data_IF_272099952544
#
_entry.id   IF_272099952544
#
_cell.length_a   1.000
_cell.length_b   1.000
_cell.length_c   1.000
_cell.angle_alpha   90.00
_cell.angle_beta   90.00
_cell.angle_gamma   90.00
#
_symmetry.space_group_name_H-M   'P 1'
#
loop_
_entity.id
_entity.type
_entity.pdbx_description
1 polymer ?
#
# COMPACT_ATOMS: atom_id res chain seq x y z
N UNK A 1 55.16 -11.03 -9.05
CA UNK A 1 55.07 -11.55 -7.82
C UNK A 1 53.41 -11.40 -7.33
N UNK A 2 52.21 -11.60 -7.65
CA UNK A 2 50.59 -11.21 -7.26
C UNK A 2 50.43 -11.40 -5.37
N UNK A 3 49.39 -10.23 -5.10
CA UNK A 3 48.37 -10.75 -4.84
C UNK A 3 47.25 -9.47 -4.60
N UNK A 4 46.34 -9.32 -5.65
CA UNK A 4 45.41 -8.06 -5.59
C UNK A 4 43.79 -9.68 -4.85
N UNK A 5 43.98 -9.35 -3.50
CA UNK A 5 42.87 -9.64 -2.52
C UNK A 5 42.46 -8.67 -1.95
N UNK A 6 41.14 -7.84 -2.29
CA UNK A 6 39.51 -8.98 -2.17
C UNK A 6 38.46 -8.22 -2.94
N UNK A 7 38.08 -9.27 -3.14
CA UNK A 7 37.10 -9.74 -3.88
C UNK A 7 35.91 -8.89 -3.01
N UNK A 8 34.90 -8.14 -3.54
CA UNK A 8 33.57 -7.61 -3.42
C UNK A 8 32.86 -8.74 -2.74
N UNK A 9 32.30 -8.52 -1.59
CA UNK A 9 31.66 -9.18 -0.33
C UNK A 9 30.39 -9.22 -1.49
N UNK A 10 30.02 -10.32 -2.26
CA UNK A 10 28.85 -10.72 -3.18
C UNK A 10 27.51 -10.82 -2.07
N UNK A 11 27.15 -9.78 -2.69
CA UNK A 11 25.47 -9.66 -1.01
C UNK A 11 25.20 -10.75 -1.33
N UNK A 12 25.10 -11.96 -0.87
CA UNK A 12 24.38 -13.08 -0.69
C UNK A 12 23.33 -12.88 -1.79
N UNK A 13 23.53 -14.09 -2.79
CA UNK A 13 22.12 -14.82 -3.43
C UNK A 13 20.78 -14.68 -2.92
N UNK A 14 20.02 -13.70 -3.42
CA UNK A 14 18.41 -13.46 -2.68
C UNK A 14 17.78 -14.97 -3.11
N UNK A 15 18.06 -15.58 -2.16
CA UNK A 15 16.59 -16.65 -2.12
C UNK A 15 15.46 -15.55 -2.04
N UNK A 16 14.70 -15.59 -3.44
CA UNK A 16 13.83 -14.73 -3.53
C UNK A 16 12.80 -15.82 -2.97
N UNK A 17 12.59 -15.24 -1.32
CA UNK A 17 11.47 -16.46 -0.26
C UNK A 17 10.35 -16.27 -0.59
N UNK A 18 9.97 -17.20 -0.57
CA UNK A 18 8.13 -17.61 -1.22
C UNK A 18 7.49 -16.64 -0.28
N UNK A 19 8.24 -16.64 1.70
CA UNK A 19 7.99 -15.53 2.53
C UNK A 19 7.93 -14.07 2.18
N UNK A 20 9.15 -13.43 1.02
CA UNK A 20 8.68 -11.87 1.05
C UNK A 20 7.83 -11.75 -0.59
N UNK A 21 7.29 -12.54 -0.87
CA UNK A 21 6.59 -12.55 -1.90
C UNK A 21 5.32 -12.55 -1.21
N UNK A 22 4.65 -13.66 -0.48
CA UNK A 22 3.84 -13.70 0.15
C UNK A 22 3.58 -12.22 1.19
N UNK A 23 4.53 -11.55 1.82
CA UNK A 23 4.81 -10.01 2.45
C UNK A 23 4.29 -9.11 1.56
N UNK A 24 4.71 -9.39 0.31
CA UNK A 24 3.95 -8.70 -0.78
C UNK A 24 3.14 -8.42 -1.35
N UNK A 25 2.45 -9.36 -0.76
CA UNK A 25 0.90 -9.84 -1.63
C UNK A 25 -0.06 -9.48 -0.43
N UNK A 26 0.34 -9.60 0.72
CA UNK A 26 -0.19 -9.05 1.92
C UNK A 26 -0.48 -7.66 2.01
N UNK A 27 0.59 -6.66 1.59
CA UNK A 27 0.99 -5.54 1.94
C UNK A 27 -0.43 -4.84 1.15
N UNK A 28 -0.28 -5.29 -0.19
CA UNK A 28 -1.21 -4.99 -1.34
C UNK A 28 -2.43 -5.40 -1.03
N UNK A 29 -3.05 -6.31 -0.81
CA UNK A 29 -3.93 -7.00 -0.42
C UNK A 29 -4.97 -5.52 0.80
N UNK A 30 -4.03 -5.87 1.80
CA UNK A 30 -4.44 -4.66 2.90
C UNK A 30 -4.83 -3.15 2.08
N UNK A 31 -3.76 -2.68 1.83
CA UNK A 31 -4.04 -1.59 1.01
C UNK A 31 -5.61 -1.79 0.00
N UNK A 32 -5.49 -2.70 -0.99
CA UNK A 32 -6.82 -2.54 -1.99
C UNK A 32 -8.45 -2.91 -0.98
N UNK A 33 -8.00 -3.46 0.45
CA UNK A 33 -8.85 -3.81 1.30
C UNK A 33 -9.85 -2.57 2.13
N UNK A 34 -8.47 -1.67 2.33
CA UNK A 34 -9.01 -0.32 3.04
C UNK A 34 -9.34 0.46 2.03
N UNK A 35 -9.20 0.11 0.82
CA UNK A 35 -9.19 1.33 -0.33
C UNK A 35 -10.86 1.11 -0.51
N UNK A 36 -11.19 -0.35 -0.93
CA UNK A 36 -12.90 -0.83 -0.93
C UNK A 36 -13.69 -0.82 -0.16
N UNK A 37 -13.16 -0.79 0.84
CA UNK A 37 -13.78 -0.51 2.01
C UNK A 37 -14.43 1.18 2.53
N UNK A 38 -13.40 1.66 2.45
CA UNK A 38 -13.89 3.38 2.51
C UNK A 38 -14.19 4.02 1.13
N UNK A 39 -14.09 3.69 -0.11
CA UNK A 39 -15.07 3.74 -1.17
C UNK A 39 -16.25 3.63 -0.87
N UNK A 40 -16.51 2.47 -0.65
CA UNK A 40 -17.85 1.22 -0.85
C UNK A 40 -19.01 2.19 0.93
N UNK A 41 -18.00 2.69 1.72
CA UNK A 41 -18.80 3.23 3.03
C UNK A 41 -19.15 4.81 2.58
N UNK A 42 -17.93 5.68 1.75
CA UNK A 42 -18.32 6.93 1.25
C UNK A 42 -19.54 7.15 0.60
N UNK A 43 -19.25 5.76 -0.22
CA UNK A 43 -20.48 5.80 -1.60
C UNK A 43 -21.77 5.97 -1.20
N UNK A 44 -21.67 4.95 -0.22
CA UNK A 44 -23.07 4.96 0.96
C UNK A 44 -23.73 5.97 1.19
N UNK A 45 -23.02 7.04 1.92
CA UNK A 45 -23.18 7.84 2.26
C UNK A 45 -24.05 9.03 0.95
N UNK A 46 -25.38 9.34 1.30
CA UNK A 46 -26.15 10.07 0.03
C UNK A 46 -25.25 11.72 0.21
N UNK A 47 -25.54 12.65 -1.02
CA UNK A 47 -25.02 14.10 -1.09
C UNK A 47 -24.96 14.80 -0.07
N UNK A 48 -26.41 14.89 0.86
CA UNK A 48 -26.73 15.67 1.87
C UNK A 48 -25.40 15.05 3.17
N UNK A 49 -24.86 13.98 3.53
CA UNK A 49 -24.08 13.56 4.29
C UNK A 49 -22.96 13.81 4.06
N UNK A 50 -22.71 14.00 2.90
CA UNK A 50 -21.43 14.37 2.08
C UNK A 50 -21.19 15.72 2.63
N UNK A 51 -22.00 16.80 2.08
CA UNK A 51 -21.90 17.83 2.00
C UNK A 51 -21.95 18.53 3.32
N UNK A 52 -22.86 17.71 4.61
CA UNK A 52 -22.40 17.55 5.86
C UNK A 52 -20.52 17.67 6.25
N UNK A 53 -20.09 16.59 5.61
CA UNK A 53 -18.76 15.93 5.78
C UNK A 53 -17.95 17.40 5.05
N UNK A 54 -18.36 18.25 4.39
CA UNK A 54 -17.54 18.65 3.54
C UNK A 54 -17.41 18.24 2.17
N UNK A 55 -17.58 17.34 1.96
CA UNK A 55 -16.73 16.47 0.80
C UNK A 55 -17.68 16.10 -0.49
N UNK A 56 -17.10 16.36 -1.70
CA UNK A 56 -17.44 15.88 -2.76
C UNK A 56 -17.30 14.21 -3.16
N UNK A 57 -18.61 13.75 -4.15
CA UNK A 57 -18.51 12.47 -4.90
C UNK A 57 -16.80 12.19 -5.58
N UNK A 58 -16.50 13.21 -6.29
CA UNK A 58 -14.90 13.11 -6.92
C UNK A 58 -13.99 12.91 -5.86
N UNK A 59 -14.50 13.39 -4.73
CA UNK A 59 -12.92 13.37 -3.57
C UNK A 59 -13.05 11.59 -2.80
N UNK A 60 -13.93 11.07 -2.96
CA UNK A 60 -14.30 10.00 -2.19
C UNK A 60 -12.91 9.04 -2.88
N UNK A 61 -12.40 8.79 -4.53
CA UNK A 61 -11.53 8.28 -4.86
C UNK A 61 -10.39 8.22 -4.22
N UNK A 62 -10.01 9.48 -3.66
CA UNK A 62 -8.84 10.05 -3.36
C UNK A 62 -8.43 9.96 -2.03
N UNK A 63 -9.77 10.16 -1.28
CA UNK A 63 -9.45 10.00 0.40
C UNK A 63 -9.40 8.65 0.60
N UNK A 64 -9.91 7.50 -0.36
CA UNK A 64 -10.17 6.27 -0.48
C UNK A 64 -8.45 5.69 -0.21
N UNK A 65 -7.43 6.39 -1.41
CA UNK A 65 -6.21 6.32 -1.62
C UNK A 65 -5.69 6.77 -0.61
N UNK A 66 -6.09 7.83 0.26
CA UNK A 66 -5.25 8.34 1.29
C UNK A 66 -5.00 7.45 2.19
N UNK A 67 -6.41 7.09 2.60
CA UNK A 67 -7.03 6.20 3.83
C UNK A 67 -5.41 4.83 3.69
N UNK A 68 -5.47 3.87 2.50
CA UNK A 68 -5.13 2.92 1.81
C UNK A 68 -3.58 3.10 2.09
N UNK A 69 -3.44 4.63 2.29
CA UNK A 69 -1.63 4.79 2.18
C UNK A 69 -1.53 4.91 3.55
N UNK A 70 -1.95 5.82 4.28
CA UNK A 70 -2.13 6.49 5.35
C UNK A 70 -1.93 4.73 6.96
N UNK A 71 -2.92 3.71 6.03
CA UNK A 71 -2.47 2.58 6.70
C UNK A 71 -1.48 1.26 6.78
N UNK A 72 -1.26 1.27 5.88
CA UNK A 72 0.09 1.10 5.39
C UNK A 72 1.17 1.65 6.20
N UNK A 73 0.99 2.76 6.48
CA UNK A 73 2.55 3.58 7.09
C UNK A 73 2.50 3.23 8.39
N UNK A 74 1.76 2.78 9.20
CA UNK A 74 1.52 2.14 10.45
C UNK A 74 2.33 1.36 10.93
#
# INVERSE_FOLDING_TARGET
MAVTSEHTVLKGTHSIGFSSLIEAIKTRYTRHRVYRQTVNELSALSNRELADLGLHRSMIRRIAMQAAEDYTAH
#
